data_IF_309865049771
#
_entry.id   IF_309865049771
#
_cell.length_a   1.000
_cell.length_b   1.000
_cell.length_c   1.000
_cell.angle_alpha   90.00
_cell.angle_beta   90.00
_cell.angle_gamma   90.00
#
_symmetry.space_group_name_H-M   'P 1'
#
loop_
_entity.id
_entity.type
_entity.pdbx_description
1 polymer ?
#
# COMPACT_ATOMS: atom_id res chain seq x y z
N UNK A 1 95.59 -22.25 8.66
CA UNK A 1 94.67 -22.28 7.40
C UNK A 1 93.46 -23.07 7.18
N UNK A 2 93.21 -23.73 8.90
CA UNK A 2 92.37 -24.58 8.28
C UNK A 2 90.78 -23.93 9.26
N UNK A 3 90.87 -22.97 8.96
CA UNK A 3 89.49 -22.20 9.56
C UNK A 3 88.84 -20.96 8.43
N UNK A 4 89.49 -21.01 7.16
CA UNK A 4 89.44 -20.52 6.08
C UNK A 4 88.33 -21.45 4.67
N UNK A 5 88.16 -22.31 5.11
CA UNK A 5 87.30 -23.39 4.44
C UNK A 5 85.93 -24.00 4.96
N UNK A 6 86.08 -23.76 6.06
CA UNK A 6 84.60 -24.27 6.80
C UNK A 6 83.37 -22.86 6.39
N UNK A 7 84.40 -21.40 6.53
CA UNK A 7 83.39 -20.93 6.29
C UNK A 7 82.74 -20.45 4.55
N UNK A 8 83.57 -20.92 4.01
CA UNK A 8 83.10 -21.06 2.42
C UNK A 8 81.99 -21.81 1.66
N UNK A 9 82.06 -23.43 2.61
CA UNK A 9 81.14 -24.14 2.70
C UNK A 9 79.88 -23.82 2.97
N UNK A 10 79.39 -22.91 4.19
CA UNK A 10 78.29 -22.37 4.69
C UNK A 10 77.28 -21.37 3.98
N UNK A 11 78.06 -20.76 2.94
CA UNK A 11 77.68 -19.32 2.37
C UNK A 11 77.01 -20.53 1.02
N UNK A 12 77.40 -21.35 0.29
CA UNK A 12 76.56 -21.96 -0.74
C UNK A 12 75.58 -22.90 -0.37
N UNK A 13 75.91 -22.95 0.82
CA UNK A 13 74.14 -23.94 1.37
C UNK A 13 73.29 -22.66 1.19
N UNK A 14 73.46 -21.94 1.42
CA UNK A 14 72.45 -21.18 2.21
C UNK A 14 71.99 -20.10 0.71
N UNK A 15 72.97 -19.62 0.15
CA UNK A 15 72.93 -19.40 -1.58
C UNK A 15 71.39 -20.12 -2.68
N UNK A 16 71.55 -21.85 -1.87
CA UNK A 16 70.76 -22.84 -3.37
C UNK A 16 69.70 -22.84 -2.28
N UNK A 17 69.42 -22.45 -1.16
CA UNK A 17 67.96 -22.70 -0.17
C UNK A 17 67.82 -21.04 -0.74
N UNK A 18 67.82 -20.22 -0.98
CA UNK A 18 67.09 -18.88 -1.08
C UNK A 18 66.38 -18.67 -2.79
N UNK A 19 67.28 -19.77 -3.58
CA UNK A 19 66.72 -19.68 -4.97
C UNK A 19 65.12 -20.84 -5.05
N UNK A 20 65.48 -22.03 -4.38
CA UNK A 20 64.02 -22.90 -4.58
C UNK A 20 63.04 -22.09 -3.43
N UNK A 21 63.31 -21.68 -2.62
CA UNK A 21 61.86 -20.48 -2.51
C UNK A 21 61.70 -19.27 -3.08
N UNK A 22 62.62 -18.89 -3.48
CA UNK A 22 62.09 -17.99 -4.98
C UNK A 22 61.27 -18.69 -5.93
N UNK A 23 61.85 -19.53 -6.34
CA UNK A 23 61.48 -20.04 -7.83
C UNK A 23 59.45 -20.46 -7.15
N UNK A 24 59.70 -20.91 -6.46
CA UNK A 24 58.15 -21.35 -5.67
C UNK A 24 56.85 -20.41 -5.38
N UNK A 25 57.60 -19.06 -4.56
CA UNK A 25 56.89 -18.32 -4.38
C UNK A 25 56.35 -17.56 -5.65
N UNK A 26 56.71 -17.55 -7.13
CA UNK A 26 56.22 -16.83 -8.15
C UNK A 26 54.84 -17.27 -8.80
N UNK A 27 54.77 -18.65 -8.42
CA UNK A 27 53.43 -19.32 -9.50
C UNK A 27 51.82 -19.17 -8.09
N UNK A 28 52.59 -18.53 -6.95
CA UNK A 28 50.94 -18.66 -6.00
C UNK A 28 50.51 -17.27 -6.00
N UNK A 29 51.39 -16.53 -6.74
CA UNK A 29 50.72 -15.32 -6.12
C UNK A 29 50.07 -14.21 -7.71
N UNK A 30 50.06 -15.16 -8.85
CA UNK A 30 49.07 -14.60 -9.52
C UNK A 30 47.88 -15.35 -9.84
N UNK A 31 47.60 -16.42 -9.06
CA UNK A 31 46.46 -17.34 -8.63
C UNK A 31 45.84 -16.56 -7.40
N UNK A 32 45.86 -15.47 -6.82
CA UNK A 32 45.63 -15.45 -5.71
C UNK A 32 45.22 -13.43 -5.65
N UNK A 33 45.90 -12.88 -6.87
CA UNK A 33 46.00 -11.44 -7.33
C UNK A 33 44.74 -11.75 -8.76
N UNK A 34 44.75 -12.75 -9.02
CA UNK A 34 43.42 -12.43 -10.09
C UNK A 34 41.82 -12.97 -9.19
N UNK A 35 41.74 -14.01 -8.37
CA UNK A 35 40.81 -14.08 -7.76
C UNK A 35 40.87 -13.23 -6.90
N UNK A 36 41.48 -12.37 -6.03
CA UNK A 36 41.00 -11.32 -5.48
C UNK A 36 40.96 -10.02 -5.86
N UNK A 37 41.07 -10.00 -7.28
CA UNK A 37 40.16 -8.76 -8.09
C UNK A 37 38.58 -8.46 -8.62
N UNK A 38 38.06 -9.82 -8.22
CA UNK A 38 36.96 -10.31 -8.81
C UNK A 38 35.60 -10.51 -7.40
N UNK A 39 36.25 -9.97 -6.29
CA UNK A 39 35.21 -9.91 -5.47
C UNK A 39 34.86 -8.39 -4.65
N UNK A 40 35.37 -7.03 -5.44
CA UNK A 40 35.50 -6.35 -4.81
C UNK A 40 34.86 -5.03 -6.05
N UNK A 41 34.16 -5.58 -6.82
CA UNK A 41 33.54 -4.73 -7.33
C UNK A 41 31.95 -3.98 -6.42
N UNK A 42 32.37 -3.19 -5.70
CA UNK A 42 30.95 -2.82 -4.88
C UNK A 42 30.13 -2.58 -6.25
N UNK A 43 29.21 -3.58 -6.82
CA UNK A 43 28.26 -3.42 -7.45
C UNK A 43 27.20 -2.14 -6.56
N UNK A 44 27.32 -0.82 -6.92
CA UNK A 44 26.95 0.02 -6.03
C UNK A 44 25.26 -0.33 -5.72
N UNK A 45 24.79 -1.10 -5.07
CA UNK A 45 23.57 -1.56 -4.70
C UNK A 45 22.93 -0.41 -5.02
N UNK A 46 22.45 -0.57 -6.28
CA UNK A 46 22.06 0.76 -7.03
C UNK A 46 20.29 1.08 -6.46
N UNK A 47 20.31 2.03 -5.47
CA UNK A 47 19.65 2.34 -4.57
C UNK A 47 18.05 1.91 -5.41
N UNK A 48 17.39 1.02 -4.75
CA UNK A 48 16.41 0.41 -5.77
C UNK A 48 15.65 1.38 -6.19
N UNK A 49 15.12 1.50 -7.49
CA UNK A 49 14.46 2.64 -8.39
C UNK A 49 13.22 2.78 -7.41
N UNK A 50 12.54 4.36 -8.00
CA UNK A 50 10.84 4.32 -6.93
C UNK A 50 10.08 3.30 -7.41
N UNK A 51 10.07 3.17 -8.73
CA UNK A 51 8.74 2.40 -9.60
C UNK A 51 8.93 0.54 -8.79
N UNK A 52 10.40 0.46 -8.63
CA UNK A 52 9.93 -0.70 -7.78
C UNK A 52 9.80 -0.72 -6.33
N UNK A 53 10.42 0.51 -5.91
CA UNK A 53 9.53 0.01 -4.38
C UNK A 53 8.75 0.07 -4.66
N UNK A 54 7.29 1.18 -4.75
CA UNK A 54 6.11 1.24 -5.31
C UNK A 54 5.46 -0.23 -5.97
N UNK A 55 6.11 -0.58 -7.09
CA UNK A 55 5.29 -2.00 -7.67
C UNK A 55 5.58 -3.11 -6.39
N UNK A 56 6.73 -3.19 -5.89
CA UNK A 56 7.14 -4.09 -4.67
C UNK A 56 5.82 -3.71 -3.51
N UNK A 57 5.38 -2.92 -3.15
CA UNK A 57 4.69 -2.37 -2.29
C UNK A 57 3.38 -3.06 -2.40
N UNK A 58 2.77 -2.36 -3.60
CA UNK A 58 1.38 -3.23 -4.17
C UNK A 58 1.70 -4.86 -4.41
N UNK A 59 2.21 -5.39 -4.91
CA UNK A 59 2.79 -7.06 -4.81
C UNK A 59 2.41 -7.29 -4.03
N UNK A 60 3.22 -7.03 -2.70
CA UNK A 60 3.19 -7.35 -1.36
C UNK A 60 1.56 -7.36 -0.71
N UNK A 61 0.51 -6.23 -1.19
CA UNK A 61 -0.19 -6.43 -0.52
C UNK A 61 -1.35 -7.35 -1.83
N UNK A 62 -1.28 -7.41 -2.55
CA UNK A 62 -1.66 -8.80 -3.78
C UNK A 62 -1.39 -9.72 -3.18
N UNK A 63 -0.56 -10.32 -2.67
CA UNK A 63 0.06 -11.43 -2.33
C UNK A 63 -0.71 -11.65 -0.43
N UNK A 64 -1.19 -10.79 -0.39
CA UNK A 64 -2.08 -10.46 1.36
C UNK A 64 -1.13 -10.65 2.53
N UNK A 65 0.75 -10.03 2.05
CA UNK A 65 1.77 -10.26 2.35
C UNK A 65 1.93 -8.76 3.69
N UNK A 66 0.82 -8.47 3.75
CA UNK A 66 0.65 -7.65 4.98
C UNK A 66 1.77 -6.71 5.44
N UNK A 67 2.66 -7.70 6.56
CA UNK A 67 3.74 -7.51 7.33
C UNK A 67 4.95 -6.65 6.66
N UNK A 68 4.68 -7.49 5.05
CA UNK A 68 6.25 -6.90 4.14
C UNK A 68 5.52 -5.62 3.47
N UNK A 69 4.32 -5.49 3.12
CA UNK A 69 3.88 -4.14 2.82
C UNK A 69 4.34 -3.09 3.71
N UNK A 70 3.71 -3.06 5.07
CA UNK A 70 4.08 -2.44 6.17
C UNK A 70 5.75 -1.86 6.22
N UNK A 71 6.83 -3.06 6.08
CA UNK A 71 8.19 -2.52 6.70
C UNK A 71 8.56 -1.84 4.98
N UNK A 72 7.68 -1.51 4.20
CA UNK A 72 7.99 -0.49 2.90
C UNK A 72 7.27 1.05 3.27
N UNK A 73 6.56 1.03 4.13
CA UNK A 73 6.18 2.32 4.96
C UNK A 73 7.20 2.99 5.59
N UNK A 74 7.21 4.23 5.30
CA UNK A 74 8.09 5.12 6.30
C UNK A 74 7.39 4.80 7.69
N UNK A 75 8.13 4.63 8.46
CA UNK A 75 8.21 4.11 10.15
C UNK A 75 8.70 6.01 10.51
N UNK A 76 7.52 6.93 10.52
CA UNK A 76 7.59 8.61 10.80
C UNK A 76 7.15 8.32 12.31
N UNK A 77 7.89 7.47 13.10
CA UNK A 77 7.28 7.46 14.39
C UNK A 77 7.19 8.30 15.28
N UNK A 78 7.49 9.84 15.10
CA UNK A 78 7.31 10.97 15.66
C UNK A 78 6.24 12.55 15.47
N UNK A 79 5.02 12.06 14.85
CA UNK A 79 4.47 13.34 14.75
C UNK A 79 3.22 12.96 14.34
N UNK A 80 2.65 11.71 13.69
CA UNK A 80 1.25 11.61 13.70
C UNK A 80 1.17 9.69 13.41
N UNK A 81 1.51 9.38 14.06
CA UNK A 81 0.90 7.74 14.99
C UNK A 81 -0.72 7.83 14.96
N UNK A 82 -1.35 7.27 13.87
CA UNK A 82 -2.86 7.07 13.75
C UNK A 82 -3.12 6.43 15.16
N UNK A 83 -4.02 6.54 16.26
CA UNK A 83 -4.85 5.11 16.96
C UNK A 83 -4.57 4.13 16.10
N UNK A 84 -4.07 3.17 16.05
CA UNK A 84 -4.13 1.79 15.13
C UNK A 84 -2.86 1.35 14.49
N UNK A 85 -2.06 2.25 14.40
CA UNK A 85 -1.13 2.39 13.58
C UNK A 85 -0.84 2.04 12.13
N UNK A 86 -0.51 1.30 11.34
CA UNK A 86 -0.42 0.77 10.24
C UNK A 86 -1.64 -0.04 9.52
N UNK A 87 -2.22 -0.79 10.03
CA UNK A 87 -3.26 -1.44 9.77
C UNK A 87 -4.23 -0.53 9.71
N UNK A 88 -4.50 0.49 10.03
CA UNK A 88 -5.52 1.37 9.61
C UNK A 88 -5.95 1.28 8.18
N UNK A 89 -4.46 1.48 7.16
CA UNK A 89 -4.56 1.29 5.69
C UNK A 89 -5.06 -0.36 5.05
N UNK A 90 -5.19 -1.16 6.07
CA UNK A 90 -5.47 -2.60 5.31
C UNK A 90 -7.11 -3.08 5.88
N UNK A 91 -7.28 -2.36 6.66
CA UNK A 91 -8.79 -2.69 7.30
C UNK A 91 -10.28 -1.54 6.75
N UNK A 92 -11.61 -2.23 6.79
CA UNK A 92 -12.53 -1.16 6.56
C UNK A 92 -12.84 -0.12 7.65
N UNK A 93 -12.73 -1.10 8.88
CA UNK A 93 -13.76 -0.51 10.31
C UNK A 93 -12.58 0.33 10.59
N UNK A 94 -11.75 0.73 10.11
CA UNK A 94 -10.95 1.64 10.20
C UNK A 94 -11.58 3.04 10.17
N UNK A 95 -11.89 3.40 8.73
CA UNK A 95 -12.64 4.31 8.35
C UNK A 95 -12.00 5.30 7.73
N UNK A 96 -10.43 4.56 7.53
CA UNK A 96 -9.34 5.48 6.97
C UNK A 96 -9.53 5.48 5.57
N UNK A 97 -9.25 6.21 4.88
CA UNK A 97 -8.98 6.64 3.25
C UNK A 97 -8.11 7.83 2.93
N UNK A 98 -7.37 7.30 2.11
CA UNK A 98 -7.66 5.90 0.96
C UNK A 98 -6.72 4.75 1.67
N UNK A 99 -8.00 3.92 1.74
CA UNK A 99 -7.63 2.56 2.16
C UNK A 99 -7.39 1.47 1.11
N UNK A 100 -6.51 0.42 1.37
CA UNK A 100 -6.13 -1.13 0.37
C UNK A 100 -6.53 -2.30 0.70
N UNK A 101 -7.85 -2.03 1.72
CA UNK A 101 -8.75 -3.75 2.03
C UNK A 101 -9.58 -4.43 0.73
N UNK A 102 -9.80 -3.27 -0.08
CA UNK A 102 -10.29 -4.03 -1.27
C UNK A 102 -9.33 -5.05 -2.36
N UNK A 103 -8.12 -4.41 -2.45
CA UNK A 103 -6.98 -5.07 -2.91
C UNK A 103 -6.39 -6.19 -2.40
N UNK A 104 -6.26 -6.59 -1.05
CA UNK A 104 -5.45 -7.65 -0.08
C UNK A 104 -5.97 -9.26 -0.71
N UNK A 105 -4.94 -9.69 -0.98
CA UNK A 105 -4.73 -11.02 -1.53
C UNK A 105 -5.45 -11.34 -2.96
N UNK A 106 -6.23 -10.36 -3.49
CA UNK A 106 -7.13 -10.07 -4.49
C UNK A 106 -6.01 -10.00 -5.76
N UNK A 107 -6.38 -10.80 -7.11
CA UNK A 107 -5.79 -10.90 -8.20
C UNK A 107 -5.88 -9.26 -9.22
N UNK A 108 -5.07 -8.57 -9.46
CA UNK A 108 -5.17 -7.49 -10.79
C UNK A 108 -3.99 -7.38 -11.22
N UNK A 109 -3.81 -6.59 -12.56
CA UNK A 109 -2.81 -6.22 -13.00
C UNK A 109 -2.16 -4.96 -12.79
N UNK A 110 -0.90 -4.85 -12.28
CA UNK A 110 -0.36 -3.92 -12.07
C UNK A 110 0.42 -3.22 -13.76
N UNK A 111 -0.24 -2.50 -14.23
CA UNK A 111 0.32 -1.74 -15.67
C UNK A 111 1.69 -0.66 -15.60
N UNK A 112 2.17 -0.46 -16.42
CA UNK A 112 3.62 0.18 -16.28
C UNK A 112 3.50 1.46 -15.53
N UNK A 113 4.52 1.44 -15.00
CA UNK A 113 4.39 2.84 -13.64
C UNK A 113 5.10 4.32 -14.68
N UNK A 114 4.53 5.27 -14.30
CA UNK A 114 4.90 6.15 -14.44
C UNK A 114 5.65 7.44 -13.36
N UNK A 115 6.47 7.97 -13.73
CA UNK A 115 7.14 8.32 -12.52
C UNK A 115 8.07 9.79 -12.86
N UNK A 116 7.40 10.75 -11.46
CA UNK A 116 7.83 11.76 -11.34
C UNK A 116 8.45 12.28 -10.37
N UNK A 117 10.30 12.11 -10.20
CA UNK A 117 10.84 12.57 -9.23
C UNK A 117 11.12 14.22 -8.62
N UNK A 118 11.21 14.51 -7.58
CA UNK A 118 11.48 15.83 -7.16
C UNK A 118 12.52 15.81 -6.01
N UNK A 119 13.75 16.62 -6.43
CA UNK A 119 14.59 17.24 -5.35
C UNK A 119 14.16 17.99 -4.35
N UNK A 120 14.30 17.94 -3.17
CA UNK A 120 14.32 19.42 -2.06
C UNK A 120 15.53 20.05 -2.31
N UNK A 121 15.45 21.20 -2.55
CA UNK A 121 16.80 22.10 -2.58
C UNK A 121 17.55 22.98 -1.28
N UNK A 122 16.17 22.27 -0.23
CA UNK A 122 16.71 22.69 1.13
C UNK A 122 17.81 22.05 2.18
N UNK A 123 18.68 20.53 1.06
CA UNK A 123 19.44 20.02 1.90
C UNK A 123 20.63 19.90 1.65
N UNK A 124 22.24 20.62 1.42
CA UNK A 124 23.14 20.64 0.48
C UNK A 124 24.26 19.71 0.62
N UNK A 125 24.08 18.50 1.47
CA UNK A 125 24.65 17.64 1.51
C UNK A 125 24.53 16.27 1.26
N UNK A 126 23.20 15.55 1.34
CA UNK A 126 22.74 14.67 0.45
C UNK A 126 21.13 14.23 0.66
N UNK A 127 20.22 15.27 0.83
CA UNK A 127 19.25 15.63 -0.22
C UNK A 127 18.35 14.95 0.26
N UNK A 128 16.84 15.43 0.15
CA UNK A 128 15.69 14.38 0.40
C UNK A 128 14.98 14.53 -0.97
N UNK A 129 14.75 13.49 -1.40
CA UNK A 129 14.47 13.29 -2.58
C UNK A 129 12.63 12.43 -2.71
N UNK A 130 11.77 12.78 -3.20
CA UNK A 130 10.59 12.02 -3.44
C UNK A 130 10.50 12.33 -5.00
N UNK A 131 9.40 10.92 -4.83
CA UNK A 131 9.17 10.47 -6.10
C UNK A 131 7.40 10.49 -6.27
N UNK A 132 6.82 10.69 -7.29
CA UNK A 132 5.08 9.93 -6.74
C UNK A 132 5.40 9.48 -8.44
N UNK A 133 4.93 7.85 -8.10
CA UNK A 133 4.80 6.94 -8.70
C UNK A 133 3.30 6.57 -9.05
N UNK A 134 2.69 6.65 -10.46
CA UNK A 134 1.21 6.39 -10.92
C UNK A 134 1.34 5.01 -11.30
N UNK A 135 0.43 3.52 -10.88
CA UNK A 135 0.44 2.65 -11.31
C UNK A 135 -0.88 2.67 -11.72
N UNK A 136 -1.22 2.54 -12.67
CA UNK A 136 -2.13 2.03 -13.22
C UNK A 136 -2.66 0.41 -13.16
N UNK A 137 -3.65 0.37 -12.33
CA UNK A 137 -4.62 -1.44 -11.94
C UNK A 137 -5.64 -1.62 -12.52
N UNK A 138 -5.43 -2.83 -13.02
CA UNK A 138 -6.48 -3.45 -14.29
C UNK A 138 -7.28 -4.47 -13.32
N UNK A 139 -8.70 -4.65 -13.52
CA UNK A 139 -9.52 -5.30 -12.75
C UNK A 139 -10.25 -6.24 -13.76
N UNK A 140 -9.40 -7.80 -13.99
CA UNK A 140 -9.81 -8.35 -14.73
C UNK A 140 -11.00 -9.67 -14.57
N UNK A 141 -10.39 -10.22 -13.65
CA UNK A 141 -10.91 -11.73 -13.44
C UNK A 141 -11.46 -11.29 -12.00
N UNK A 142 -11.24 -10.49 -11.22
CA UNK A 142 -11.35 -10.03 -9.94
C UNK A 142 -12.16 -8.18 -10.11
N UNK A 143 -13.45 -8.40 -10.01
CA UNK A 143 -14.36 -6.99 -10.40
C UNK A 143 -14.84 -6.28 -9.41
N UNK A 144 -14.17 -5.58 -8.40
CA UNK A 144 -15.01 -5.46 -7.01
C UNK A 144 -16.44 -4.10 -7.43
N UNK A 145 -17.56 -4.35 -6.60
CA UNK A 145 -18.20 -3.46 -6.54
C UNK A 145 -17.95 -2.10 -5.91
N UNK A 146 -18.69 -1.13 -6.74
CA UNK A 146 -18.39 0.20 -6.66
C UNK A 146 -19.67 0.65 -5.49
N UNK A 147 -19.92 0.60 -4.70
CA UNK A 147 -21.31 1.31 -3.54
C UNK A 147 -21.25 2.88 -3.98
N UNK A 148 -23.00 3.26 -3.86
CA UNK A 148 -22.95 4.84 -3.97
C UNK A 148 -22.53 4.63 -2.24
N UNK A 149 -22.28 5.59 -1.83
CA UNK A 149 -21.92 6.54 -0.67
C UNK A 149 -22.59 6.15 0.80
N UNK A 150 -24.11 6.06 0.56
CA UNK A 150 -25.12 6.10 1.50
C UNK A 150 -25.32 4.67 1.89
N UNK A 151 -24.79 3.81 0.60
CA UNK A 151 -25.23 2.04 0.88
C UNK A 151 -23.23 2.02 1.37
N UNK A 152 -22.66 2.47 1.23
CA UNK A 152 -21.20 1.97 1.74
C UNK A 152 -20.74 2.29 3.21
N UNK A 153 -22.26 3.33 3.79
CA UNK A 153 -21.98 3.85 5.26
C UNK A 153 -23.09 3.51 6.16
N UNK A 154 -23.99 2.25 5.26
CA UNK A 154 -25.05 2.11 6.04
C UNK A 154 -26.44 2.95 6.32
N UNK A 155 -26.54 3.87 5.23
CA UNK A 155 -27.75 4.31 5.04
C UNK A 155 -28.56 3.62 3.95
N UNK A 156 -29.84 3.90 4.23
CA UNK A 156 -30.70 2.96 3.53
C UNK A 156 -31.05 3.95 2.31
N UNK A 157 -31.36 3.31 0.80
CA UNK A 157 -31.29 4.01 -0.09
C UNK A 157 -32.71 3.92 -1.21
N UNK A 158 -33.33 4.45 -1.56
CA UNK A 158 -34.57 4.46 -2.46
C UNK A 158 -34.28 3.02 -3.72
N UNK A 159 -34.77 2.82 -4.34
CA UNK A 159 -34.71 2.35 -5.28
C UNK A 159 -34.34 2.84 -6.21
N UNK A 160 -35.08 3.86 -6.86
CA UNK A 160 -34.94 4.66 -7.82
C UNK A 160 -33.57 5.91 -7.90
N UNK A 161 -33.33 5.79 -6.38
CA UNK A 161 -31.87 6.59 -6.47
C UNK A 161 -30.83 5.46 -6.80
N UNK A 162 -30.87 4.47 -6.02
CA UNK A 162 -30.02 3.32 -6.94
C UNK A 162 -29.99 2.85 -8.22
N UNK A 163 -31.13 2.85 -8.99
CA UNK A 163 -30.36 2.75 -10.03
C UNK A 163 -30.30 3.25 -10.82
N UNK A 164 -30.65 5.40 -10.68
CA UNK A 164 -29.62 5.88 -10.90
C UNK A 164 -28.37 5.97 -10.71
N UNK A 165 -27.96 5.51 -9.57
CA UNK A 165 -26.40 5.90 -9.55
C UNK A 165 -26.09 4.43 -10.65
N UNK A 166 -26.60 3.66 -10.51
CA UNK A 166 -26.16 2.43 -11.53
C UNK A 166 -25.92 2.28 -12.91
N UNK A 167 -26.90 3.27 -13.40
CA UNK A 167 -27.13 3.91 -14.66
C UNK A 167 -25.62 5.00 -15.27
N UNK A 168 -25.31 6.05 -13.75
CA UNK A 168 -24.56 6.91 -14.29
C UNK A 168 -23.79 6.89 -12.80
N UNK A 169 -22.86 6.01 -12.26
CA UNK A 169 -21.70 6.69 -10.57
C UNK A 169 -21.80 8.05 -11.07
N UNK A 170 -22.23 9.18 -10.07
CA UNK A 170 -21.71 9.85 -9.64
C UNK A 170 -20.51 10.51 -9.71
N UNK A 171 -19.67 11.41 -10.95
CA UNK A 171 -18.07 11.16 -10.15
C UNK A 171 -17.18 11.76 -9.45
N UNK A 172 -18.26 11.78 -8.57
CA UNK A 172 -17.49 11.98 -6.82
C UNK A 172 -16.90 11.10 -6.25
N UNK A 173 -15.68 10.45 -6.40
CA UNK A 173 -14.57 9.99 -5.78
C UNK A 173 -14.33 10.10 -4.66
N UNK A 174 -15.49 10.85 -3.64
CA UNK A 174 -14.89 11.37 -2.37
C UNK A 174 -14.99 9.75 -1.80
N UNK A 175 -14.23 9.30 -0.87
CA UNK A 175 -14.25 8.03 0.22
C UNK A 175 -14.02 6.86 -1.12
N UNK A 176 -13.85 6.49 -2.04
CA UNK A 176 -14.09 5.72 -3.28
C UNK A 176 -13.52 4.51 -2.40
N UNK A 177 -12.03 4.56 -2.08
CA UNK A 177 -11.33 3.01 -1.47
C UNK A 177 -12.07 2.67 -0.51
N UNK A 178 -13.25 2.92 0.43
CA UNK A 178 -13.95 3.12 1.01
C UNK A 178 -15.41 2.21 0.67
N UNK A 179 -15.58 2.63 -0.53
CA UNK A 179 -16.90 2.43 -1.42
C UNK A 179 -16.94 1.48 -2.18
N UNK A 180 -16.00 1.16 -2.36
CA UNK A 180 -15.35 -0.62 -3.38
C UNK A 180 -15.35 -1.64 -2.18
N UNK A 181 -15.83 -2.48 -2.90
CA UNK A 181 -16.08 -4.02 -2.21
C UNK A 181 -16.28 -5.13 -2.33
N UNK A 182 -15.17 -6.34 -2.17
CA UNK A 182 -14.77 -7.92 -2.64
C UNK A 182 -15.86 -8.02 -2.75
N UNK A 183 -17.42 -8.31 -2.02
CA UNK A 183 -18.11 -8.78 -1.79
C UNK A 183 -19.35 -7.87 -1.41
N UNK A 184 -21.13 -8.15 -1.41
CA UNK A 184 -21.97 -7.57 -1.56
C UNK A 184 -22.50 -8.87 -0.08
N UNK A 185 -22.08 -9.46 0.24
CA UNK A 185 -22.68 -10.88 1.15
C UNK A 185 -22.39 -10.11 2.73
N UNK A 186 -23.36 -9.84 3.79
CA UNK A 186 -23.06 -9.54 4.94
C UNK A 186 -21.76 -9.97 5.52
N UNK A 187 -20.87 -9.41 6.64
CA UNK A 187 -20.00 -9.56 7.49
C UNK A 187 -18.89 -9.42 7.01
N UNK A 188 -18.59 -8.90 5.98
CA UNK A 188 -17.12 -8.46 5.45
C UNK A 188 -16.19 -7.34 6.24
N UNK A 189 -17.48 -6.41 6.63
CA UNK A 189 -17.17 -5.28 7.76
C UNK A 189 -17.34 -5.56 9.39
N UNK A 190 -16.85 -5.69 10.16
CA UNK A 190 -16.82 -6.08 11.50
C UNK A 190 -17.73 -4.79 12.20
N UNK A 191 -18.91 -4.78 12.82
CA UNK A 191 -19.43 -3.67 13.49
C UNK A 191 -18.35 -3.61 14.62
N UNK A 192 -18.13 -2.19 14.56
CA UNK A 192 -17.11 -1.57 15.37
C UNK A 192 -17.28 -2.01 16.88
N UNK A 193 -16.85 -2.63 17.91
CA UNK A 193 -16.81 -3.25 19.05
C UNK A 193 -17.26 -1.71 19.84
N UNK A 194 -18.47 -1.73 20.81
CA UNK A 194 -18.65 -0.83 21.62
C UNK A 194 -17.97 -0.54 22.40
N UNK A 195 -16.89 1.47 21.97
CA UNK A 195 -15.87 1.16 22.87
C UNK A 195 -16.25 1.32 24.40
N UNK A 196 -17.95 1.82 24.65
CA UNK A 196 -18.24 1.59 26.19
C UNK A 196 -19.14 0.51 25.94
N UNK A 197 -19.32 -0.43 26.63
CA UNK A 197 -20.57 -1.12 27.19
C UNK A 197 -20.58 -0.28 28.56
N UNK A 198 -22.05 0.79 28.78
CA UNK A 198 -22.57 1.47 29.16
C UNK A 198 -22.46 0.82 30.82
N UNK A 199 -21.60 1.05 32.00
CA UNK A 199 -22.41 0.06 33.21
C UNK A 199 -23.62 -0.04 33.24
N UNK A 200 -24.18 -1.23 33.69
CA UNK A 200 -25.85 -1.53 33.76
C UNK A 200 -26.57 -0.13 34.76
N UNK A 201 -27.48 0.34 33.99
CA UNK A 201 -28.02 1.31 34.61
C UNK A 201 -28.30 0.92 36.39
N UNK A 202 -27.76 2.09 37.59
CA UNK A 202 -28.42 1.98 39.03
C UNK A 202 -29.37 1.98 38.56
N UNK A 203 -30.37 0.82 39.29
CA UNK A 203 -31.53 0.60 39.66
C UNK A 203 -32.68 1.87 39.55
N UNK A 204 -32.49 2.57 38.75
CA UNK A 204 -33.63 3.90 39.39
C UNK A 204 -35.20 3.55 39.75
N UNK A 205 -35.89 4.37 41.08
CA UNK A 205 -36.83 3.80 40.39
C UNK A 205 -37.94 4.40 39.48
N UNK A 206 -39.11 3.73 39.49
CA UNK A 206 -40.12 4.26 38.28
C UNK A 206 -40.43 5.47 38.40
N UNK A 207 -39.66 5.68 37.53
CA UNK A 207 -40.14 7.73 37.26
C UNK A 207 -40.17 7.67 35.53
N UNK A 208 -40.96 7.73 34.66
CA UNK A 208 -41.46 7.98 33.49
C UNK A 208 -40.27 9.51 32.64
N UNK A 209 -39.30 8.53 32.48
CA UNK A 209 -38.67 9.79 31.43
C UNK A 209 -38.59 8.76 30.28
N UNK A 210 -38.92 9.70 29.52
CA UNK A 210 -39.06 9.27 27.31
C UNK A 210 -37.27 8.91 27.80
N UNK A 211 -37.62 7.89 27.13
CA UNK A 211 -36.24 7.17 26.46
C UNK A 211 -36.14 8.39 24.78
N UNK A 212 -35.35 9.31 24.51
CA UNK A 212 -34.91 9.61 24.20
C UNK A 212 -34.18 8.75 23.21
N UNK A 213 -34.91 8.05 21.64
CA UNK A 213 -33.79 7.69 20.71
C UNK A 213 -32.56 7.96 21.08
N UNK A 214 -31.89 7.01 21.22
CA UNK A 214 -30.26 7.35 20.85
C UNK A 214 -30.57 7.78 19.13
N UNK A 215 -29.97 9.21 18.99
CA UNK A 215 -29.33 9.54 17.59
C UNK A 215 -28.38 8.49 17.26
N UNK A 216 -28.73 7.30 16.66
CA UNK A 216 -27.65 6.39 15.73
C UNK A 216 -26.86 7.58 15.27
N UNK A 217 -25.75 7.65 15.70
CA UNK A 217 -24.81 8.37 14.78
C UNK A 217 -24.00 7.34 13.80
N UNK A 218 -24.82 7.22 13.20
CA UNK A 218 -24.63 5.96 11.81
C UNK A 218 -25.21 6.59 10.57
N UNK A 219 -24.63 8.12 10.27
CA UNK A 219 -25.46 9.08 9.33
C UNK A 219 -25.60 10.08 8.94
N UNK A 220 -23.86 10.37 9.48
CA UNK A 220 -22.78 11.82 8.68
C UNK A 220 -22.11 11.11 8.08
N UNK A 221 -21.72 11.81 6.81
CA UNK A 221 -20.56 11.84 5.97
C UNK A 221 -19.50 12.19 6.48
N UNK A 222 -19.40 12.99 7.41
CA UNK A 222 -18.59 13.52 8.04
C UNK A 222 -18.28 12.65 9.62
N UNK A 223 -17.75 11.62 9.59
CA UNK A 223 -17.71 10.22 10.97
C UNK A 223 -18.38 8.93 10.78
N UNK A 224 -18.93 8.75 9.52
CA UNK A 224 -19.68 7.40 9.50
C UNK A 224 -18.47 6.57 9.11
N UNK A 225 -18.03 5.74 9.81
CA UNK A 225 -17.15 3.69 9.79
C UNK A 225 -18.06 3.61 8.42
N UNK A 226 -17.43 2.83 7.49
CA UNK A 226 -18.07 1.96 6.27
C UNK A 226 -18.21 0.66 6.91
N UNK A 227 -19.50 0.57 6.32
CA UNK A 227 -20.55 -0.74 7.46
C UNK A 227 -20.39 -1.92 5.76
N UNK A 228 -21.07 -3.12 6.25
CA UNK A 228 -21.78 -3.78 5.64
C UNK A 228 -22.96 -3.25 4.52
N UNK A 229 -23.05 -3.56 3.03
CA UNK A 229 -24.11 -2.48 2.16
C UNK A 229 -25.54 -2.83 2.65
N UNK A 230 -25.79 -0.99 3.11
CA UNK A 230 -27.07 -1.32 3.67
C UNK A 230 -28.07 -1.51 2.31
N UNK A 231 -28.84 -2.37 2.74
CA UNK A 231 -30.39 -2.58 1.62
C UNK A 231 -30.94 -1.75 0.95
N UNK A 232 -31.34 -1.98 -0.15
CA UNK A 232 -31.80 -0.81 -0.93
C UNK A 232 -33.42 -1.36 -0.90
N UNK A 233 -34.47 -0.57 -0.63
CA UNK A 233 -35.91 -0.36 -0.03
C UNK A 233 -36.91 -0.25 -1.61
N UNK A 234 -37.35 -1.25 -1.89
CA UNK A 234 -38.43 -1.01 -2.78
C UNK A 234 -39.60 0.12 -2.87
N UNK A 235 -40.32 0.53 -3.45
CA UNK A 235 -41.90 1.34 -3.42
C UNK A 235 -42.64 0.30 -2.34
N UNK A 236 -42.91 -1.26 -2.48
CA UNK A 236 -43.52 -2.07 -1.91
C UNK A 236 -43.48 -1.79 -0.32
N UNK A 237 -42.07 -1.13 0.21
CA UNK A 237 -40.92 -1.49 1.50
C UNK A 237 -40.51 -2.94 1.58
N UNK A 238 -40.30 -3.49 0.42
CA UNK A 238 -39.06 -5.04 0.42
C UNK A 238 -38.07 -4.45 0.28
N UNK A 239 -36.86 -5.68 0.29
CA UNK A 239 -35.62 -4.88 0.22
C UNK A 239 -34.93 -5.74 -0.38
N UNK A 240 -33.80 -5.46 -1.24
CA UNK A 240 -33.19 -6.42 -2.41
C UNK A 240 -32.28 -7.00 -1.79
N UNK A 241 -31.96 -8.05 -2.14
CA UNK A 241 -31.28 -9.09 -1.39
C UNK A 241 -29.66 -8.77 -2.54
N UNK A 242 -28.80 -9.16 -1.79
CA UNK A 242 -27.16 -9.02 -2.49
C UNK A 242 -27.07 -9.78 -3.83
N UNK A 243 -27.52 -10.74 -4.07
CA UNK A 243 -27.74 -11.23 -5.91
C UNK A 243 -28.70 -9.63 -6.53
N UNK A 244 -30.01 -9.66 -5.76
CA UNK A 244 -30.61 -8.44 -6.62
C UNK A 244 -29.33 -7.36 -7.03
N UNK A 245 -29.02 -6.90 -6.12
CA UNK A 245 -28.48 -6.01 -6.10
C UNK A 245 -26.78 -5.61 -6.80
N UNK A 246 -26.28 -6.83 -7.02
CA UNK A 246 -25.51 -7.22 -7.84
C UNK A 246 -25.57 -6.81 -8.91
N UNK A 247 -26.65 -7.35 -9.71
CA UNK A 247 -26.52 -7.21 -10.91
C UNK A 247 -26.40 -5.60 -11.57
N UNK A 248 -27.04 -4.49 -11.03
CA UNK A 248 -27.52 -2.96 -11.37
C UNK A 248 -26.06 -2.77 -10.62
N UNK A 249 -25.52 -3.20 -9.80
CA UNK A 249 -24.06 -2.37 -9.42
C UNK A 249 -23.19 -1.90 -10.25
N UNK A 250 -22.51 -0.92 -10.41
CA UNK A 250 -21.33 -0.82 -11.06
C UNK A 250 -20.25 -1.84 -10.43
N UNK A 251 -19.42 -2.42 -11.79
CA UNK A 251 -18.42 -3.25 -11.14
C UNK A 251 -16.67 -2.28 -11.42
N UNK A 252 -15.86 -2.37 -10.85
CA UNK A 252 -14.88 -1.20 -11.34
C UNK A 252 -13.48 -2.22 -11.90
N UNK A 253 -13.04 -1.66 -13.38
CA UNK A 253 -12.40 -1.92 -14.09
C UNK A 253 -11.02 -2.10 -14.45
N UNK A 254 -10.98 -0.45 -13.76
CA UNK A 254 -9.03 0.00 -13.55
C UNK A 254 -9.26 1.08 -12.41
N UNK A 255 -8.50 1.65 -12.06
CA UNK A 255 -7.91 2.57 -11.07
C UNK A 255 -6.37 3.17 -11.64
N UNK A 256 -6.19 4.43 -10.75
CA UNK A 256 -4.77 4.50 -10.24
C UNK A 256 -4.16 4.68 -9.34
N UNK A 257 -3.05 4.37 -9.29
CA UNK A 257 -2.90 4.14 -7.59
C UNK A 257 -1.57 5.04 -7.81
N UNK A 258 -1.99 6.25 -6.99
CA UNK A 258 -0.54 7.38 -6.87
C UNK A 258 0.07 7.30 -5.63
N UNK A 259 1.29 6.54 -5.44
CA UNK A 259 2.38 6.37 -4.46
C UNK A 259 3.15 7.33 -4.36
N UNK A 260 3.30 7.91 -3.33
CA UNK A 260 4.53 8.83 -2.95
C UNK A 260 5.62 8.24 -1.98
N UNK A 261 6.65 8.36 -2.34
CA UNK A 261 7.68 8.14 -1.91
C UNK A 261 8.47 8.89 -1.63
N UNK A 262 9.74 9.28 -0.43
CA UNK A 262 10.27 9.56 0.14
C UNK A 262 12.24 8.86 0.49
N UNK A 263 12.83 9.47 -0.25
CA UNK A 263 14.54 9.09 0.02
C UNK A 263 15.46 9.73 0.77
N UNK A 264 15.87 9.52 1.86
CA UNK A 264 16.55 10.64 2.67
C UNK A 264 18.24 10.22 2.74
N UNK A 265 18.68 11.39 1.03
CA UNK A 265 20.21 10.82 1.25
C UNK A 265 20.40 9.72 -0.22
N UNK A 266 21.07 9.50 -0.40
CA UNK A 266 21.82 8.69 -1.67
C UNK A 266 21.80 7.32 -1.02
N UNK A 267 22.06 7.27 0.07
CA UNK A 267 22.49 5.76 0.00
C UNK A 267 20.78 4.79 1.05
N UNK A 268 20.02 5.77 1.28
CA UNK A 268 18.79 5.42 1.86
C UNK A 268 17.93 4.74 0.91
N UNK A 269 16.91 3.29 1.26
CA UNK A 269 15.86 3.49 0.36
C UNK A 269 14.89 3.61 0.07
N UNK A 270 14.21 3.94 -0.77
CA UNK A 270 12.74 4.46 -0.49
C UNK A 270 11.71 4.03 0.10
N UNK A 271 10.92 4.59 0.41
CA UNK A 271 9.91 4.63 1.69
C UNK A 271 8.41 5.11 1.35
N UNK A 272 7.76 4.47 1.15
CA UNK A 272 6.09 5.23 1.17
C UNK A 272 5.24 5.52 2.01
N UNK A 273 5.24 6.91 1.79
CA UNK A 273 4.75 8.00 2.89
C UNK A 273 3.35 8.00 2.51
N UNK A 274 2.67 8.30 1.33
CA UNK A 274 0.80 8.50 1.60
C UNK A 274 1.38 8.07 0.07
N UNK A 275 -0.33 7.82 -0.26
CA UNK A 275 -0.94 7.34 -1.55
C UNK A 275 -2.80 7.84 -2.03
N UNK A 276 -3.06 7.98 -2.89
CA UNK A 276 -4.18 8.08 -3.22
C UNK A 276 -4.99 7.40 -4.40
N UNK A 277 -6.13 7.31 -4.67
CA UNK A 277 -6.68 6.69 -5.85
C UNK A 277 -7.01 7.53 -6.65
N UNK A 278 -7.16 7.70 -8.15
CA UNK A 278 -7.47 8.54 -9.10
C UNK A 278 -7.72 7.42 -10.49
N UNK A 279 -8.75 7.96 -11.75
CA UNK A 279 -8.75 7.79 -12.60
C UNK A 279 -9.83 6.69 -12.79
N UNK A 280 -10.73 6.33 -11.91
CA UNK A 280 -11.39 5.20 -11.62
C UNK A 280 -12.37 4.97 -12.86
N UNK A 281 -12.30 3.39 -13.34
CA UNK A 281 -13.12 3.27 -14.86
C UNK A 281 -14.03 2.01 -13.60
N UNK A 282 -15.38 2.43 -14.50
CA UNK A 282 -16.27 0.81 -13.99
C UNK A 282 -17.05 0.93 -15.17
N UNK A 283 -17.48 -0.33 -14.75
CA UNK A 283 -18.33 -1.20 -16.05
C UNK A 283 -19.72 -1.18 -15.27
N UNK A 284 -20.87 -0.42 -16.24
CA UNK A 284 -22.24 -0.36 -16.01
C UNK A 284 -22.48 -1.21 -17.30
N UNK A 285 -24.04 -1.75 -16.76
CA UNK A 285 -24.69 -1.89 -18.47
C UNK A 285 -25.02 -0.94 -19.34
N UNK A 286 -24.82 -0.38 -19.17
CA UNK A 286 -24.43 0.83 -20.69
C UNK A 286 -23.06 1.06 -20.98
N UNK A 287 -22.23 0.11 -20.69
CA UNK A 287 -20.53 0.27 -20.86
C UNK A 287 -19.83 0.62 -19.79
N UNK A 288 -18.51 1.12 -20.35
CA UNK A 288 -17.53 1.49 -19.47
C UNK A 288 -17.51 3.33 -19.31
N UNK A 289 -17.63 3.59 -18.15
CA UNK A 289 -17.44 5.04 -17.17
C UNK A 289 -16.18 5.67 -16.71
N UNK A 290 -15.30 6.63 -16.26
CA UNK A 290 -14.61 7.09 -16.05
C UNK A 290 -15.46 7.66 -14.91
N UNK A 291 -14.63 7.46 -13.74
CA UNK A 291 -15.20 8.31 -12.14
C UNK A 291 -13.92 9.27 -12.28
N UNK A 292 -14.53 10.33 -12.01
CA UNK A 292 -13.35 11.50 -11.25
C UNK A 292 -12.38 12.48 -12.45
N UNK A 293 -12.87 12.24 -14.02
CA UNK A 293 -12.10 13.22 -14.85
C UNK A 293 -12.86 14.79 -15.05
N UNK A 294 -13.65 14.92 -13.77
CA UNK A 294 -13.74 16.47 -13.77
C UNK A 294 -12.57 17.50 -13.87
N UNK A 295 -12.69 18.41 -14.92
CA UNK A 295 -11.36 19.27 -14.48
C UNK A 295 -11.14 19.94 -13.25
N UNK A 296 -9.66 19.53 -12.11
CA UNK A 296 -9.40 19.66 -11.06
C UNK A 296 -8.93 21.33 -11.34
N UNK A 297 -9.74 22.34 -11.03
CA UNK A 297 -9.53 23.68 -11.23
C UNK A 297 -8.60 23.79 -9.84
N UNK A 298 -7.18 23.39 -10.17
CA UNK A 298 -5.84 23.79 -9.32
C UNK A 298 -6.49 25.28 -9.04
N UNK A 299 -6.63 25.85 -8.06
CA UNK A 299 -6.68 27.28 -7.90
C UNK A 299 -4.78 27.30 -7.63
N UNK A 300 -4.11 28.00 -8.25
CA UNK A 300 -2.83 28.50 -8.17
C UNK A 300 -2.97 29.68 -7.10
#
# INVERSE_FOLDING_TARGET
MLRYEIMRLRTVHWLRAAEFVLRHAGFYSTVLFAGALSLVTPGEARAARPEQTASEFVKQIQEGAIDKAKRLLENSGYRYRHPGGDDIYFAYETGYDPNFAFLIGKPFIIGTAAVREQRSDWYLIDGTIYADVMLPLRFESYRPWVLPAPMAFGRRMEFIDFVNYAAAPAPHVEHLSLRIRPSLEPGLIKEPKPRFSAPPPPVAPSGTRAVMPQVDTYGSLLGSLPVDPAPVVLPSGERLTAAQMSRFLPRLSGITLTISLIRWGRLSSWRVVRWNFDGATVITEKGEISMGSGPSKRKR
#
